data_IF_121905615746
#
_entry.id   IF_121905615746
#
_cell.length_a   1.000
_cell.length_b   1.000
_cell.length_c   1.000
_cell.angle_alpha   90.00
_cell.angle_beta   90.00
_cell.angle_gamma   90.00
#
_symmetry.space_group_name_H-M   'P 1'
#
loop_
_entity.id
_entity.type
_entity.pdbx_description
1 polymer ?
#
# COMPACT_ATOMS: atom_id res chain seq x y z
N UNK A 1 0.29 -12.88 -10.77
CA UNK A 1 -0.28 -14.61 -10.38
C UNK A 1 -1.86 -13.91 -9.95
N UNK A 2 -1.72 -14.13 -8.87
CA UNK A 2 -3.24 -13.66 -8.07
C UNK A 2 -4.54 -12.84 -8.48
N UNK A 3 -4.10 -11.86 -8.86
CA UNK A 3 -5.14 -11.11 -9.67
C UNK A 3 -5.42 -12.02 -10.81
N UNK A 4 -4.66 -12.67 -11.87
CA UNK A 4 -5.01 -13.40 -13.15
C UNK A 4 -6.11 -14.77 -12.12
N UNK A 5 -5.52 -15.31 -11.23
CA UNK A 5 -6.33 -16.45 -10.83
C UNK A 5 -7.71 -15.68 -10.48
N UNK A 6 -8.08 -14.35 -10.11
CA UNK A 6 -9.43 -14.16 -9.67
C UNK A 6 -10.34 -13.28 -11.09
N UNK A 7 -9.36 -13.37 -12.05
CA UNK A 7 -10.36 -13.09 -13.28
C UNK A 7 -10.05 -11.52 -13.61
N UNK A 8 -9.33 -10.92 -12.50
CA UNK A 8 -9.33 -9.26 -12.73
C UNK A 8 -7.92 -9.09 -13.67
N UNK A 9 -8.74 -7.98 -14.73
CA UNK A 9 -7.80 -7.89 -15.89
C UNK A 9 -6.58 -6.53 -15.30
N UNK A 10 -5.61 -6.78 -15.87
CA UNK A 10 -4.38 -6.03 -15.32
C UNK A 10 -3.51 -6.09 -17.08
N UNK A 11 -2.66 -4.38 -16.82
CA UNK A 11 -1.66 -4.53 -17.50
C UNK A 11 -0.32 -4.08 -16.51
N UNK A 12 0.50 -5.00 -17.04
CA UNK A 12 1.88 -4.79 -16.56
C UNK A 12 2.91 -4.12 -17.31
N UNK A 13 3.83 -3.56 -16.21
CA UNK A 13 4.89 -2.01 -17.19
C UNK A 13 6.03 -3.17 -16.10
N UNK A 14 7.02 -2.88 -17.08
CA UNK A 14 8.49 -3.29 -16.33
C UNK A 14 9.78 -2.79 -17.28
N UNK A 15 10.64 -2.09 -16.79
CA UNK A 15 11.65 -1.37 -17.48
C UNK A 15 13.08 -2.20 -17.49
N UNK A 16 12.52 -3.39 -17.70
CA UNK A 16 13.73 -4.93 -17.54
C UNK A 16 13.00 -5.60 -18.71
N UNK A 17 14.08 -5.88 -19.85
CA UNK A 17 13.22 -6.81 -20.64
C UNK A 17 13.24 -8.28 -20.75
N UNK A 18 14.22 -8.85 -19.76
CA UNK A 18 14.38 -9.97 -19.13
C UNK A 18 13.15 -10.18 -18.54
N UNK A 19 12.69 -9.47 -17.57
CA UNK A 19 11.53 -9.63 -16.95
C UNK A 19 10.29 -9.26 -17.92
N UNK A 20 9.92 -8.79 -19.15
CA UNK A 20 9.04 -8.60 -19.89
C UNK A 20 8.81 -9.86 -20.69
N UNK A 21 10.26 -10.35 -21.02
CA UNK A 21 10.05 -11.73 -21.92
C UNK A 21 9.72 -12.49 -21.04
N UNK A 22 10.17 -13.11 -20.08
CA UNK A 22 9.18 -14.11 -18.79
C UNK A 22 8.08 -14.16 -19.10
N UNK A 23 7.54 -12.62 -18.36
CA UNK A 23 6.31 -12.69 -18.69
C UNK A 23 4.95 -12.68 -19.60
N UNK A 24 5.50 -12.32 -20.64
CA UNK A 24 4.89 -12.80 -21.57
C UNK A 24 4.93 -14.48 -21.98
N UNK A 25 6.10 -14.92 -21.63
CA UNK A 25 6.02 -16.68 -22.20
C UNK A 25 5.24 -17.13 -21.40
N UNK A 26 4.52 -16.45 -20.23
CA UNK A 26 3.21 -16.98 -19.53
C UNK A 26 2.23 -16.17 -19.88
N UNK A 27 2.22 -15.62 -20.83
CA UNK A 27 1.28 -14.89 -21.48
C UNK A 27 0.47 -14.07 -21.25
N UNK A 28 1.46 -13.27 -19.59
CA UNK A 28 0.88 -12.15 -19.04
C UNK A 28 0.79 -10.76 -19.54
N UNK A 29 -0.04 -10.00 -19.52
CA UNK A 29 -0.50 -8.75 -20.16
C UNK A 29 0.83 -7.81 -20.27
N UNK A 30 1.91 -8.13 -20.06
CA UNK A 30 3.37 -7.23 -19.82
C UNK A 30 3.93 -6.24 -20.85
N UNK A 31 4.37 -5.68 -20.85
CA UNK A 31 5.25 -4.34 -21.64
C UNK A 31 6.00 -3.68 -21.11
N UNK A 32 7.23 -3.31 -22.02
CA UNK A 32 8.19 -2.66 -21.80
C UNK A 32 7.83 -1.06 -21.90
N UNK A 33 8.78 -0.95 -20.55
CA UNK A 33 8.59 0.62 -20.57
C UNK A 33 8.51 1.41 -18.65
N UNK A 34 8.73 2.75 -19.14
CA UNK A 34 8.91 3.24 -17.68
C UNK A 34 7.74 4.04 -17.27
N UNK A 35 7.03 3.86 -16.05
CA UNK A 35 5.87 3.59 -15.50
C UNK A 35 5.93 5.02 -14.63
N UNK A 36 6.92 5.78 -14.77
CA UNK A 36 7.45 7.09 -14.49
C UNK A 36 7.05 8.09 -15.42
N UNK A 37 7.07 7.55 -16.95
CA UNK A 37 6.53 8.39 -18.18
C UNK A 37 5.15 8.89 -18.46
N UNK A 38 4.73 9.71 -18.07
CA UNK A 38 3.56 10.09 -18.56
C UNK A 38 2.86 9.43 -20.11
N UNK A 39 3.67 9.29 -21.08
CA UNK A 39 3.28 8.96 -22.33
C UNK A 39 3.11 7.21 -22.12
N UNK A 40 4.12 6.46 -21.62
CA UNK A 40 3.71 5.21 -21.14
C UNK A 40 2.25 5.07 -20.43
N UNK A 41 2.15 5.86 -19.51
CA UNK A 41 0.98 5.71 -18.79
C UNK A 41 -0.42 5.69 -19.64
N UNK A 42 -0.26 6.67 -20.07
CA UNK A 42 -1.07 6.95 -21.34
C UNK A 42 -1.42 6.15 -22.45
N UNK A 43 -0.36 5.15 -22.63
CA UNK A 43 -0.77 4.17 -23.39
C UNK A 43 -1.14 3.12 -23.49
N UNK A 44 -0.77 2.34 -21.75
CA UNK A 44 -1.12 1.42 -21.46
C UNK A 44 -2.62 1.32 -20.98
N UNK A 45 -3.28 2.95 -21.35
CA UNK A 45 -4.53 3.03 -20.40
C UNK A 45 -5.21 3.41 -19.06
N UNK A 46 -3.68 3.96 -18.44
CA UNK A 46 -3.70 4.28 -17.15
C UNK A 46 -5.17 5.20 -16.74
N UNK A 47 -5.75 5.97 -17.60
CA UNK A 47 -6.77 6.91 -17.67
C UNK A 47 -8.44 6.24 -17.70
N UNK A 48 -8.23 4.55 -17.67
CA UNK A 48 -9.51 3.90 -17.21
C UNK A 48 -9.01 3.18 -16.39
N UNK A 49 -7.60 2.97 -15.20
CA UNK A 49 -7.60 1.74 -14.74
C UNK A 49 -8.47 2.50 -13.42
N UNK A 50 -8.88 1.38 -12.66
CA UNK A 50 -9.46 1.51 -11.09
C UNK A 50 -8.56 1.91 -9.93
N UNK A 51 -7.38 1.34 -10.47
CA UNK A 51 -6.37 1.33 -9.50
C UNK A 51 -5.03 0.93 -9.93
N UNK A 52 -3.75 1.47 -9.71
CA UNK A 52 -2.17 0.94 -10.17
C UNK A 52 -1.76 0.52 -8.60
N UNK A 53 -1.23 -0.70 -8.51
CA UNK A 53 0.03 -1.20 -8.05
C UNK A 53 1.42 -1.08 -8.46
N UNK A 54 1.88 -0.13 -7.52
CA UNK A 54 3.40 0.35 -7.50
C UNK A 54 4.11 -0.26 -6.88
N UNK A 55 5.21 -1.18 -6.91
CA UNK A 55 6.03 -2.05 -6.29
C UNK A 55 7.42 -2.48 -7.10
N UNK A 56 8.22 -1.07 -7.10
CA UNK A 56 9.20 -1.05 -8.66
C UNK A 56 10.60 -0.92 -7.57
N UNK A 57 11.77 -1.04 -7.78
CA UNK A 57 12.94 -1.30 -7.12
C UNK A 57 13.40 -0.72 -6.16
N UNK A 58 12.98 0.90 -7.08
CA UNK A 58 14.20 1.93 -5.86
C UNK A 58 13.14 2.93 -5.31
N UNK A 59 13.19 3.05 -4.29
CA UNK A 59 12.15 4.27 -3.64
C UNK A 59 12.04 4.93 -4.58
N UNK A 60 12.96 6.20 -5.43
CA UNK A 60 13.05 7.40 -6.63
C UNK A 60 12.18 6.54 -7.71
N UNK A 61 11.98 5.56 -8.23
CA UNK A 61 11.43 5.14 -9.54
C UNK A 61 9.78 4.97 -8.37
N UNK A 62 9.52 4.44 -7.03
CA UNK A 62 8.52 4.51 -6.46
C UNK A 62 7.54 5.98 -6.68
N UNK A 63 8.41 6.85 -5.96
CA UNK A 63 7.86 7.94 -6.14
C UNK A 63 7.64 9.13 -7.36
N UNK A 64 8.51 8.25 -8.19
CA UNK A 64 8.32 8.92 -9.24
C UNK A 64 7.11 8.15 -10.19
N UNK A 65 6.80 7.37 -10.23
CA UNK A 65 5.38 6.90 -10.67
C UNK A 65 4.32 7.60 -10.15
N UNK A 66 4.80 7.01 -8.41
CA UNK A 66 3.11 8.04 -7.83
C UNK A 66 2.83 9.06 -8.05
N UNK A 67 4.07 9.31 -8.16
CA UNK A 67 3.77 11.30 -8.29
C UNK A 67 2.91 11.52 -9.89
N UNK A 68 3.68 10.79 -11.00
CA UNK A 68 3.36 10.66 -12.22
C UNK A 68 1.65 10.18 -12.25
N UNK A 69 1.45 9.30 -11.55
CA UNK A 69 -0.35 8.71 -11.61
C UNK A 69 -0.80 9.83 -10.82
N UNK A 70 -0.90 10.35 -9.86
CA UNK A 70 -1.56 11.13 -8.92
C UNK A 70 -1.95 12.65 -10.03
N UNK A 71 -0.36 13.00 -10.57
CA UNK A 71 -0.44 13.95 -11.18
C UNK A 71 -1.93 13.97 -12.47
N UNK A 72 -1.58 13.18 -13.15
CA UNK A 72 -2.45 12.97 -14.16
C UNK A 72 -3.52 12.23 -14.20
N UNK A 73 -3.47 11.81 -13.40
CA UNK A 73 -4.79 10.31 -13.14
C UNK A 73 -5.64 10.44 -11.70
N UNK A 74 -5.83 11.69 -11.60
CA UNK A 74 -6.17 11.72 -9.85
C UNK A 74 -6.91 11.07 -9.43
N UNK A 75 -8.34 9.94 -9.90
CA UNK A 75 -9.34 9.65 -9.45
C UNK A 75 -8.70 7.95 -9.70
N UNK A 76 -7.27 7.58 -10.06
CA UNK A 76 -6.90 6.19 -9.58
C UNK A 76 -6.56 6.02 -8.72
N UNK A 77 -6.97 5.36 -8.08
CA UNK A 77 -6.21 4.81 -6.54
C UNK A 77 -4.74 4.40 -6.50
N UNK A 78 -3.77 4.51 -6.08
CA UNK A 78 -2.78 4.05 -6.05
C UNK A 78 -2.05 3.28 -4.92
N UNK A 79 -1.51 2.09 -4.76
CA UNK A 79 -1.21 1.14 -3.80
C UNK A 79 0.07 0.86 -4.14
N UNK A 80 1.08 1.27 -3.16
CA UNK A 80 2.42 1.06 -3.27
C UNK A 80 3.05 0.11 -2.28
N UNK A 81 4.28 -0.22 -2.76
CA UNK A 81 5.10 -1.19 -2.08
C UNK A 81 6.01 -0.33 -1.24
N UNK A 82 6.21 0.19 0.10
CA UNK A 82 7.05 0.84 0.43
C UNK A 82 8.71 0.02 1.11
N UNK A 83 9.57 0.57 1.34
CA UNK A 83 10.77 -0.16 1.96
C UNK A 83 10.82 -0.08 3.52
N UNK A 84 10.30 1.06 3.70
CA UNK A 84 10.84 1.49 5.13
C UNK A 84 9.21 2.50 5.63
N UNK A 85 9.12 2.58 6.88
CA UNK A 85 8.20 3.32 7.33
C UNK A 85 8.45 5.29 6.55
N UNK A 86 9.50 5.01 6.78
CA UNK A 86 10.07 6.98 6.27
C UNK A 86 9.71 6.80 4.65
N UNK A 87 9.76 6.08 3.90
CA UNK A 87 9.83 5.62 2.28
C UNK A 87 7.87 6.09 2.39
N UNK A 88 7.19 5.18 3.25
CA UNK A 88 6.03 5.10 3.15
C UNK A 88 5.02 6.24 3.32
N UNK A 89 5.68 7.18 4.65
CA UNK A 89 5.23 8.66 4.45
C UNK A 89 5.30 9.19 3.50
N UNK A 90 6.79 9.25 2.79
CA UNK A 90 6.73 10.11 1.65
C UNK A 90 6.34 9.80 0.24
N UNK A 91 5.67 8.64 0.53
CA UNK A 91 4.88 7.80 -1.00
C UNK A 91 3.48 8.23 -0.92
N UNK A 92 2.75 8.31 0.60
CA UNK A 92 1.58 9.00 0.83
C UNK A 92 1.42 10.70 0.15
N UNK A 93 2.46 11.50 0.98
CA UNK A 93 2.17 12.76 0.49
C UNK A 93 2.72 12.83 -1.20
N UNK A 94 3.03 11.83 -1.94
CA UNK A 94 2.94 11.98 -3.47
C UNK A 94 1.84 11.59 -3.77
N UNK A 95 0.85 11.14 -2.93
CA UNK A 95 -0.29 10.76 -3.59
C UNK A 95 -0.83 9.04 -3.26
N UNK A 96 -0.13 8.46 -2.81
CA UNK A 96 -0.78 7.04 -2.63
C UNK A 96 -2.05 7.07 -1.59
N UNK A 97 -2.42 5.85 -2.11
CA UNK A 97 -3.44 5.61 -1.74
C UNK A 97 -3.90 4.76 -0.44
N UNK A 98 -3.02 3.83 -0.44
CA UNK A 98 -2.45 3.21 0.86
C UNK A 98 -1.08 2.31 0.49
N UNK A 99 -0.37 1.92 1.52
CA UNK A 99 0.77 1.95 1.89
C UNK A 99 1.30 0.53 2.53
N UNK A 100 2.32 -0.34 1.71
CA UNK A 100 2.38 -1.75 2.77
C UNK A 100 4.08 -1.55 2.71
N UNK A 101 4.74 -1.53 3.80
CA UNK A 101 5.86 -1.76 3.98
C UNK A 101 6.31 -3.88 3.64
N UNK A 102 7.37 -3.39 2.64
CA UNK A 102 7.73 -4.90 1.96
C UNK A 102 8.61 -5.95 3.05
N UNK A 103 9.07 -5.15 4.43
CA UNK A 103 9.26 -6.06 4.94
C UNK A 103 8.83 -6.85 6.42
N UNK A 104 7.33 -6.02 6.46
CA UNK A 104 6.42 -6.66 7.87
C UNK A 104 6.00 -7.55 7.96
N UNK A 105 5.40 -8.42 7.01
CA UNK A 105 4.90 -9.24 6.76
C UNK A 105 5.78 -10.78 6.47
N UNK A 106 6.49 -10.93 6.07
CA UNK A 106 7.85 -11.30 6.29
C UNK A 106 8.18 -11.73 7.22
N UNK A 107 8.50 -10.40 8.23
CA UNK A 107 9.46 -10.78 9.71
C UNK A 107 8.42 -11.54 10.26
N UNK A 108 6.90 -10.95 10.34
CA UNK A 108 5.96 -11.41 11.17
C UNK A 108 5.89 -13.20 11.09
N UNK A 109 5.71 -13.16 9.49
CA UNK A 109 5.49 -14.84 9.14
C UNK A 109 7.01 -15.71 9.94
N UNK A 110 8.46 -14.89 9.51
CA UNK A 110 9.17 -15.57 10.60
C UNK A 110 9.11 -15.81 12.51
N UNK A 111 8.52 -14.48 12.70
CA UNK A 111 8.33 -14.74 14.21
C UNK A 111 7.84 -15.65 14.53
N UNK A 112 6.50 -15.52 14.03
CA UNK A 112 5.43 -16.46 13.81
C UNK A 112 5.65 -18.31 14.33
N UNK A 113 6.50 -18.62 12.72
CA UNK A 113 7.71 -19.90 12.99
C UNK A 113 8.60 -19.97 14.04
N UNK A 114 9.16 -19.21 14.44
CA UNK A 114 9.65 -18.92 15.63
C UNK A 114 9.16 -19.40 17.02
N UNK A 115 7.76 -18.56 17.54
CA UNK A 115 6.94 -19.04 18.42
C UNK A 115 6.19 -20.08 18.73
N UNK A 116 6.16 -20.74 17.26
CA UNK A 116 5.68 -22.26 17.06
C UNK A 116 6.35 -22.91 17.31
N UNK A 117 7.92 -23.00 17.04
CA UNK A 117 9.30 -23.67 17.45
C UNK A 117 9.27 -24.05 19.38
N UNK A 118 8.64 -22.61 19.62
CA UNK A 118 8.95 -22.25 21.38
C UNK A 118 7.92 -23.05 21.87
N UNK A 119 6.92 -23.94 21.15
CA UNK A 119 5.64 -24.12 21.29
C UNK A 119 5.00 -23.79 22.31
N UNK A 120 4.44 -22.47 21.74
CA UNK A 120 3.65 -21.69 22.24
C UNK A 120 2.28 -22.00 21.81
N UNK A 121 1.23 -21.79 22.07
CA UNK A 121 -0.11 -22.32 21.88
C UNK A 121 -0.57 -21.35 20.44
N UNK A 122 -1.34 -22.13 19.43
CA UNK A 122 -1.40 -21.53 17.74
C UNK A 122 -2.09 -20.46 18.48
N UNK A 123 -2.82 -19.97 19.19
CA UNK A 123 -4.04 -19.32 20.07
C UNK A 123 -3.16 -17.74 20.24
N UNK A 124 -2.07 -18.51 20.90
CA UNK A 124 -1.35 -17.30 21.73
C UNK A 124 -0.36 -16.55 20.38
N UNK A 125 0.18 -17.39 18.91
CA UNK A 125 1.15 -17.15 18.37
C UNK A 125 0.12 -15.77 17.51
N UNK A 126 -0.89 -16.80 17.18
CA UNK A 126 -1.92 -15.75 16.53
C UNK A 126 -2.30 -14.05 16.70
N UNK A 127 -2.78 -14.19 17.97
CA UNK A 127 -2.79 -13.11 19.27
C UNK A 127 -1.44 -12.24 18.99
N UNK A 128 -0.58 -12.49 19.35
CA UNK A 128 0.84 -11.82 19.00
C UNK A 128 1.03 -11.26 18.18
N UNK A 129 1.34 -12.19 16.78
CA UNK A 129 1.20 -11.47 15.49
C UNK A 129 0.01 -10.80 14.96
N UNK A 130 -0.84 -10.86 15.22
CA UNK A 130 -2.12 -9.64 15.33
C UNK A 130 -2.04 -8.57 15.99
N UNK A 131 -1.61 -8.28 17.02
CA UNK A 131 -1.05 -7.42 17.86
C UNK A 131 0.11 -6.58 17.46
N UNK A 132 0.88 -7.17 17.40
CA UNK A 132 2.38 -6.76 16.48
C UNK A 132 1.79 -5.78 15.64
N UNK A 133 1.03 -6.77 14.64
CA UNK A 133 0.90 -5.88 12.92
C UNK A 133 -0.45 -4.42 13.38
N UNK A 134 -1.37 -4.80 14.61
CA UNK A 134 -2.09 -3.83 14.59
C UNK A 134 -1.40 -2.11 15.45
N UNK A 135 -0.20 -2.86 16.32
CA UNK A 135 0.34 -2.00 16.79
C UNK A 135 1.57 -0.89 15.57
N UNK A 136 2.03 -1.64 15.16
CA UNK A 136 3.16 -1.12 14.20
C UNK A 136 2.19 -0.51 13.41
N UNK A 137 0.89 -0.89 12.72
CA UNK A 137 0.17 -0.16 11.43
C UNK A 137 -0.45 1.42 12.59
N UNK A 138 -0.80 1.06 13.53
CA UNK A 138 -0.97 2.46 14.92
C UNK A 138 0.06 3.47 14.75
N UNK A 139 1.33 2.80 14.95
CA UNK A 139 1.90 3.93 15.31
C UNK A 139 2.32 4.47 13.93
N UNK A 140 2.55 3.58 12.42
CA UNK A 140 2.60 4.10 11.54
C UNK A 140 1.55 5.62 11.08
N UNK A 141 0.30 4.90 11.62
CA UNK A 141 -0.94 5.86 11.01
C UNK A 141 -0.95 7.42 11.92
N UNK A 142 0.04 6.82 13.00
CA UNK A 142 0.05 8.43 14.16
C UNK A 142 1.01 9.08 13.46
N UNK A 143 2.33 8.62 12.87
CA UNK A 143 3.15 9.49 12.60
C UNK A 143 2.78 9.72 11.18
N UNK A 144 1.97 9.37 10.25
CA UNK A 144 1.17 9.93 8.91
C UNK A 144 0.15 11.17 9.15
N UNK A 145 -0.46 11.02 10.58
CA UNK A 145 -1.59 12.04 11.27
C UNK A 145 -0.51 13.26 11.66
N UNK A 146 0.94 12.64 12.19
CA UNK A 146 1.51 13.91 12.83
C UNK A 146 2.54 15.09 11.92
N UNK A 147 2.26 13.72 10.57
CA UNK A 147 3.38 14.30 9.68
C UNK A 147 2.09 15.38 8.12
N UNK A 148 1.64 15.25 9.16
CA UNK A 148 0.15 16.18 7.71
C UNK A 148 -0.55 14.77 7.04
N UNK A 149 0.06 13.44 6.95
CA UNK A 149 -1.19 12.82 5.89
C UNK A 149 -2.05 11.62 6.68
N UNK A 150 -3.23 11.72 5.74
CA UNK A 150 -4.60 11.22 6.50
C UNK A 150 -5.11 10.07 5.96
N UNK A 151 -3.85 9.51 5.07
CA UNK A 151 -4.59 8.30 4.47
C UNK A 151 -3.60 6.90 5.38
N UNK A 152 -4.66 6.06 5.68
CA UNK A 152 -4.44 4.45 6.32
C UNK A 152 -3.36 4.01 5.81
N UNK A 153 -2.46 2.68 6.37
CA UNK A 153 -2.17 1.91 6.20
C UNK A 153 -2.08 0.49 5.46
N UNK A 154 -2.37 0.33 4.52
CA UNK A 154 -2.44 -1.50 3.70
C UNK A 154 -4.30 -2.01 4.00
N UNK A 155 -5.01 -1.23 5.02
CA UNK A 155 -5.82 -2.21 5.78
C UNK A 155 -7.07 -0.70 5.91
N UNK A 156 -8.53 -0.99 4.87
CA UNK A 156 -9.04 -0.48 5.13
C UNK A 156 -9.60 0.11 6.56
N UNK A 157 -9.78 1.35 6.60
CA UNK A 157 -10.53 2.22 8.15
C UNK A 157 -11.80 1.28 7.79
N UNK A 158 -12.24 0.18 8.44
CA UNK A 158 -13.45 0.28 8.79
C UNK A 158 -14.35 1.45 9.07
N UNK A 159 -15.07 2.36 8.57
CA UNK A 159 -15.65 3.02 9.01
C UNK A 159 -16.76 2.62 10.34
N UNK A 160 -16.30 2.52 11.28
CA UNK A 160 -16.76 2.91 12.96
C UNK A 160 -15.98 4.40 13.74
N UNK A 161 -17.28 4.72 12.82
CA UNK A 161 -17.33 6.46 13.50
C UNK A 161 -17.07 6.22 15.18
N UNK A 162 -16.21 6.23 15.74
CA UNK A 162 -16.43 6.59 17.13
C UNK A 162 -16.26 8.25 17.45
N UNK A 163 -17.78 8.68 17.16
CA UNK A 163 -18.18 10.28 18.07
C UNK A 163 -17.14 10.19 19.27
N UNK A 164 -15.98 11.61 19.10
CA UNK A 164 -15.83 12.08 20.55
C UNK A 164 -16.81 12.82 21.46
N UNK A 165 -17.05 12.86 22.46
CA UNK A 165 -17.82 13.11 23.47
C UNK A 165 -17.91 14.66 23.53
N UNK A 166 -19.29 15.30 23.20
CA UNK A 166 -19.77 16.59 23.01
C UNK A 166 -19.59 17.39 24.55
N UNK A 167 -18.37 18.23 24.67
CA UNK A 167 -18.83 18.81 26.08
C UNK A 167 -19.60 19.87 25.62
N UNK A 168 -20.89 19.43 27.14
CA UNK A 168 -21.95 20.53 27.02
C UNK A 168 -21.90 21.21 27.67
N UNK A 169 -21.93 22.71 27.41
CA UNK A 169 -21.07 23.92 28.57
C UNK A 169 -22.76 24.64 28.15
N UNK A 170 -23.39 24.12 29.48
CA UNK A 170 -24.58 25.15 30.13
C UNK A 170 -24.72 26.51 30.15
N UNK A 171 -25.17 27.55 29.34
CA UNK A 171 -25.32 28.55 29.69
C UNK A 171 -26.58 29.28 30.33
N UNK A 172 -26.93 29.33 31.19
CA UNK A 172 -28.08 29.63 31.42
C UNK A 172 -27.87 31.17 31.82
N UNK A 173 -29.01 31.93 31.08
CA UNK A 173 -29.38 33.53 31.62
C UNK A 173 -30.74 33.57 31.20
N UNK A 174 -30.63 34.63 32.50
CA UNK A 174 -32.47 34.72 33.32
C UNK A 174 -33.30 35.19 32.41
#
# INVERSE_FOLDING_TARGET
>A
QLLGERLIPFVALDVRSDRVAKGRDMEMPVYFGDSGSSAVLHSVGASKAACAVVVLDTPGANYRCVWAIKKHYPNVKIYVRARDVSHGLNLEKAGASAVVPETLEPSLQLAAAVLQEMQLPPEDVTSAIDEYRRKHIAELSELAYVSGSSLGYGYGKNSSKQSEPVETTSVEVE
#
